data_IF_622848098852
#
_entry.id   IF_622848098852
#
_cell.length_a   1.000
_cell.length_b   1.000
_cell.length_c   1.000
_cell.angle_alpha   90.00
_cell.angle_beta   90.00
_cell.angle_gamma   90.00
#
_symmetry.space_group_name_H-M   'P 1'
#
loop_
_entity.id
_entity.type
_entity.pdbx_description
1 polymer ?
#
# COMPACT_ATOMS: atom_id res chain seq x y z
N UNK A 1 -13.38 -15.60 -2.99
CA UNK A 1 -14.64 -15.69 -4.04
C UNK A 1 -14.73 -15.28 -4.89
N UNK A 2 -14.21 -15.50 -6.18
CA UNK A 2 -14.32 -15.00 -7.29
C UNK A 2 -15.58 -14.19 -7.71
N UNK A 3 -16.42 -13.84 -7.19
CA UNK A 3 -17.62 -12.83 -7.45
C UNK A 3 -17.06 -11.76 -6.47
N UNK A 4 -16.41 -11.65 -5.22
CA UNK A 4 -16.25 -11.14 -4.12
C UNK A 4 -15.02 -10.00 -5.26
N UNK A 5 -14.20 -10.88 -5.54
CA UNK A 5 -12.92 -10.53 -6.37
C UNK A 5 -13.55 -9.29 -7.28
N UNK A 6 -14.08 -9.89 -8.28
CA UNK A 6 -14.72 -9.20 -9.77
C UNK A 6 -15.75 -8.13 -9.40
N UNK A 7 -16.12 -7.99 -8.13
CA UNK A 7 -16.96 -6.77 -7.89
C UNK A 7 -15.81 -5.87 -7.34
N UNK A 8 -14.83 -6.03 -6.43
CA UNK A 8 -13.71 -4.73 -6.21
C UNK A 8 -13.12 -4.71 -7.65
N UNK A 9 -12.99 -5.63 -8.47
CA UNK A 9 -12.05 -4.79 -9.52
C UNK A 9 -12.86 -3.80 -10.20
N UNK A 10 -14.14 -4.56 -10.76
CA UNK A 10 -15.53 -3.32 -11.05
C UNK A 10 -14.86 -2.09 -10.52
N UNK A 11 -15.79 -1.93 -9.41
CA UNK A 11 -15.59 -1.16 -8.46
C UNK A 11 -14.29 0.28 -8.72
N UNK A 12 -12.97 -0.90 -9.05
CA UNK A 12 -11.64 -0.02 -8.78
C UNK A 12 -11.85 0.92 -10.37
N UNK A 13 -12.12 -0.01 -10.91
CA UNK A 13 -12.02 0.26 -12.38
C UNK A 13 -13.40 1.79 -12.88
N UNK A 14 -14.60 1.82 -12.21
CA UNK A 14 -15.71 2.67 -11.30
C UNK A 14 -15.02 4.19 -11.26
N UNK A 15 -13.80 3.72 -10.29
CA UNK A 15 -13.65 4.76 -9.85
C UNK A 15 -12.54 5.63 -10.05
N UNK A 16 -12.00 5.06 -11.67
CA UNK A 16 -11.19 5.80 -12.59
C UNK A 16 -12.03 6.99 -13.18
N UNK A 17 -13.57 6.47 -13.53
CA UNK A 17 -13.79 7.35 -14.52
C UNK A 17 -14.49 9.23 -13.62
N UNK A 18 -14.91 9.13 -12.11
CA UNK A 18 -14.39 10.12 -11.76
C UNK A 18 -12.99 10.88 -11.53
N UNK A 19 -12.17 10.26 -11.63
CA UNK A 19 -10.67 10.85 -12.03
C UNK A 19 -10.34 11.44 -13.00
N UNK A 20 -10.50 10.92 -14.44
CA UNK A 20 -10.80 11.07 -15.66
C UNK A 20 -11.85 12.16 -16.17
N UNK A 21 -12.80 12.27 -15.18
CA UNK A 21 -13.97 12.99 -15.50
C UNK A 21 -13.57 14.45 -14.49
N UNK A 22 -12.99 14.64 -13.47
CA UNK A 22 -12.32 15.54 -12.79
C UNK A 22 -11.07 16.20 -13.68
N UNK A 23 -10.06 15.38 -14.30
CA UNK A 23 -9.38 16.20 -15.10
C UNK A 23 -9.23 16.87 -16.38
N UNK A 24 -10.80 16.17 -16.80
CA UNK A 24 -11.33 16.73 -17.85
C UNK A 24 -12.27 18.11 -17.89
N UNK A 25 -13.11 18.12 -16.73
CA UNK A 25 -13.65 19.27 -16.28
C UNK A 25 -12.63 20.58 -16.04
N UNK A 26 -11.55 20.17 -15.35
CA UNK A 26 -10.21 21.13 -15.09
C UNK A 26 -9.72 21.76 -16.42
N UNK A 27 -9.40 20.64 -17.79
CA UNK A 27 -9.13 21.37 -19.03
C UNK A 27 -10.13 22.19 -19.27
N UNK A 28 -11.60 21.83 -19.57
CA UNK A 28 -12.53 22.88 -20.13
C UNK A 28 -12.76 24.00 -19.24
N UNK A 29 -12.39 24.18 -17.92
CA UNK A 29 -12.42 24.82 -16.76
C UNK A 29 -11.24 26.32 -17.12
N UNK A 30 -9.74 25.75 -17.58
CA UNK A 30 -9.13 26.39 -17.54
C UNK A 30 -8.75 26.96 -19.24
N UNK A 31 -9.61 26.01 -20.30
CA UNK A 31 -9.21 26.40 -21.36
C UNK A 31 -10.42 27.26 -21.82
N UNK A 32 -11.29 26.87 -21.71
CA UNK A 32 -12.63 27.73 -22.44
C UNK A 32 -13.40 28.76 -21.37
N UNK A 33 -13.19 28.54 -19.45
CA UNK A 33 -14.02 30.14 -19.49
C UNK A 33 -12.49 30.75 -18.58
N UNK A 34 -11.45 30.26 -18.28
CA UNK A 34 -10.03 31.18 -18.08
C UNK A 34 -10.00 31.99 -19.00
N UNK A 35 -9.45 30.76 -19.99
CA UNK A 35 -7.99 31.32 -21.43
C UNK A 35 -9.04 31.98 -22.45
N UNK A 36 -10.79 31.66 -22.59
CA UNK A 36 -11.54 32.26 -23.68
C UNK A 36 -12.63 33.39 -22.97
N UNK A 37 -12.54 33.16 -21.89
CA UNK A 37 -13.57 34.35 -21.20
C UNK A 37 -15.34 34.03 -21.12
N UNK A 38 -15.43 32.51 -21.32
CA UNK A 38 -16.92 32.38 -21.09
C UNK A 38 -17.09 31.85 -19.71
N UNK A 39 -17.47 33.13 -19.38
CA UNK A 39 -18.01 32.79 -17.52
C UNK A 39 -19.14 32.44 -17.32
N UNK A 40 -20.37 32.82 -18.54
CA UNK A 40 -21.36 31.61 -18.70
C UNK A 40 -21.30 30.24 -18.56
N UNK A 41 -20.26 29.34 -18.71
CA UNK A 41 -20.15 28.13 -18.31
C UNK A 41 -19.78 27.78 -17.34
N UNK A 42 -19.18 28.91 -16.12
CA UNK A 42 -18.82 28.33 -14.55
C UNK A 42 -19.56 28.42 -13.72
N UNK A 43 -20.76 28.17 -14.22
CA UNK A 43 -21.58 27.97 -13.06
C UNK A 43 -22.13 26.26 -13.23
N UNK A 44 -22.41 26.09 -14.51
CA UNK A 44 -22.82 24.50 -15.11
C UNK A 44 -21.58 23.78 -14.72
N UNK A 45 -20.46 24.32 -15.16
CA UNK A 45 -19.34 23.37 -14.67
C UNK A 45 -18.54 23.08 -13.36
N UNK A 46 -18.90 24.08 -11.93
CA UNK A 46 -18.45 23.84 -10.72
C UNK A 46 -19.86 23.11 -10.33
N UNK A 47 -20.89 22.82 -10.86
CA UNK A 47 -21.71 22.16 -10.67
C UNK A 47 -21.77 20.83 -10.93
N UNK A 48 -21.51 20.34 -12.24
CA UNK A 48 -20.79 19.33 -12.87
C UNK A 48 -19.62 18.89 -11.99
N UNK A 49 -18.32 19.13 -11.66
CA UNK A 49 -17.31 19.25 -10.56
C UNK A 49 -17.63 18.82 -9.31
N UNK A 50 -18.45 19.82 -8.35
CA UNK A 50 -19.34 19.07 -7.38
C UNK A 50 -19.83 17.89 -7.41
N UNK A 51 -20.86 17.30 -8.07
CA UNK A 51 -21.48 16.30 -8.50
C UNK A 51 -20.41 15.28 -8.52
N UNK A 52 -19.43 15.03 -9.79
CA UNK A 52 -18.67 14.29 -9.87
C UNK A 52 -17.54 14.18 -8.46
N UNK A 53 -17.61 14.90 -8.03
CA UNK A 53 -16.57 14.83 -6.31
C UNK A 53 -17.69 13.82 -5.61
N UNK A 54 -19.09 14.47 -5.54
CA UNK A 54 -20.33 13.40 -4.55
C UNK A 54 -20.27 11.89 -4.93
N UNK A 55 -19.61 11.70 -6.26
CA UNK A 55 -20.11 10.63 -6.86
C UNK A 55 -18.86 9.67 -6.39
N UNK A 56 -17.52 10.37 -6.77
CA UNK A 56 -16.12 10.17 -6.31
C UNK A 56 -16.57 9.61 -4.84
N UNK A 57 -16.82 10.71 -3.84
CA UNK A 57 -16.71 9.70 -2.50
C UNK A 57 -17.94 8.90 -2.35
N UNK A 58 -18.93 9.09 -2.51
CA UNK A 58 -20.26 7.72 -2.64
C UNK A 58 -19.20 6.24 -2.88
N UNK A 59 -18.91 6.45 -4.15
CA UNK A 59 -18.27 4.75 -5.00
C UNK A 59 -16.71 4.74 -3.79
N UNK A 60 -15.74 5.98 -2.90
CA UNK A 60 -15.08 5.57 -2.45
C UNK A 60 -15.69 4.79 -0.59
N UNK A 61 -16.72 5.79 -0.20
CA UNK A 61 -16.91 5.13 0.78
C UNK A 61 -17.92 3.84 0.94
N UNK A 62 -18.41 3.45 -0.38
CA UNK A 62 -19.05 2.08 -1.07
C UNK A 62 -18.16 0.66 -1.16
N UNK A 63 -17.27 1.03 -2.13
CA UNK A 63 -15.96 -0.09 -1.98
C UNK A 63 -15.41 -0.19 -0.70
N UNK A 64 -15.10 0.72 0.14
CA UNK A 64 -14.44 0.93 1.42
C UNK A 64 -15.40 -0.06 2.25
N UNK A 65 -16.78 -0.18 2.16
CA UNK A 65 -17.88 -0.62 3.20
C UNK A 65 -17.37 -2.38 3.08
N UNK A 66 -17.90 -2.40 1.43
CA UNK A 66 -17.68 -3.74 0.74
C UNK A 66 -16.34 -4.40 1.21
N UNK A 67 -15.54 -3.72 0.62
CA UNK A 67 -13.82 -4.54 1.32
C UNK A 67 -13.74 -5.04 3.13
N UNK A 68 -14.33 -4.04 3.55
CA UNK A 68 -14.65 -4.65 5.20
C UNK A 68 -15.49 -5.47 5.44
N UNK A 69 -16.81 -5.53 4.80
CA UNK A 69 -17.38 -7.12 4.86
C UNK A 69 -16.92 -8.56 4.15
N UNK A 70 -16.68 -8.36 2.97
CA UNK A 70 -14.92 -9.29 2.76
C UNK A 70 -14.83 -9.48 3.62
N UNK A 71 -13.48 -9.08 4.26
CA UNK A 71 -12.61 -9.22 5.16
C UNK A 71 -13.03 -9.60 6.64
N UNK A 72 -13.93 -8.94 7.03
CA UNK A 72 -14.91 -9.90 7.88
C UNK A 72 -15.36 -11.37 7.83
N UNK A 73 -16.24 -11.67 6.58
CA UNK A 73 -16.78 -12.73 6.61
C UNK A 73 -15.85 -13.77 5.92
N UNK A 74 -14.67 -13.16 5.44
CA UNK A 74 -12.80 -14.14 5.40
C UNK A 74 -12.74 -14.60 6.43
N UNK A 75 -11.94 -13.63 7.02
CA UNK A 75 -11.71 -13.87 8.71
C UNK A 75 -12.64 -14.80 9.62
N UNK A 76 -13.75 -14.55 9.37
CA UNK A 76 -14.62 -15.23 10.08
C UNK A 76 -14.65 -16.58 9.59
N UNK A 77 -14.99 -17.20 8.60
CA UNK A 77 -14.74 -18.33 7.72
C UNK A 77 -13.74 -19.33 7.87
N UNK A 78 -12.75 -18.47 7.76
CA UNK A 78 -11.23 -19.08 7.83
C UNK A 78 -11.13 -19.59 9.05
N UNK A 79 -11.45 -18.72 10.16
CA UNK A 79 -11.10 -18.88 11.36
C UNK A 79 -11.40 -19.96 12.08
N UNK A 80 -12.98 -20.12 11.72
CA UNK A 80 -13.78 -21.19 12.32
C UNK A 80 -13.74 -22.65 11.90
N UNK A 81 -13.07 -22.47 10.54
CA UNK A 81 -12.94 -23.56 9.72
C UNK A 81 -11.30 -24.04 10.39
N UNK A 82 -10.36 -23.18 10.19
CA UNK A 82 -8.95 -23.25 11.00
C UNK A 82 -9.64 -23.72 12.34
N UNK A 83 -10.25 -23.64 13.26
CA UNK A 83 -10.95 -23.95 14.50
C UNK A 83 -11.67 -25.72 14.82
N UNK A 84 -12.38 -25.71 13.81
CA UNK A 84 -12.52 -26.81 13.60
C UNK A 84 -11.74 -27.92 13.19
N UNK A 85 -10.89 -27.63 12.18
CA UNK A 85 -9.81 -28.73 11.88
C UNK A 85 -9.27 -28.61 13.16
N UNK A 86 -8.39 -27.99 13.69
CA UNK A 86 -7.56 -28.02 15.16
C UNK A 86 -8.44 -28.90 15.95
N UNK A 87 -9.82 -28.81 16.27
CA UNK A 87 -10.51 -29.67 17.32
C UNK A 87 -10.18 -31.21 17.10
N UNK A 88 -10.67 -31.52 15.13
CA UNK A 88 -10.60 -32.49 14.72
C UNK A 88 -9.07 -33.66 14.78
N UNK A 89 -8.14 -32.78 15.63
CA UNK A 89 -6.62 -33.48 14.91
C UNK A 89 -6.80 -34.55 16.50
N UNK A 90 -5.73 -35.48 16.43
CA UNK A 90 -6.25 -36.67 17.67
C UNK A 90 -4.80 -36.07 18.39
N UNK A 91 -5.11 -36.45 20.05
CA UNK A 91 -4.72 -36.10 21.32
C UNK A 91 -3.03 -35.98 21.39
N UNK A 92 -2.56 -36.81 20.34
CA UNK A 92 -0.86 -36.92 20.00
C UNK A 92 -0.63 -35.65 19.66
N UNK A 93 -1.44 -35.50 18.94
CA UNK A 93 -0.84 -33.61 18.00
C UNK A 93 -0.65 -32.44 19.18
N UNK A 94 -1.97 -32.54 20.71
CA UNK A 94 -1.48 -32.26 21.75
C UNK A 94 -0.27 -32.22 22.58
N UNK A 95 -0.16 -33.65 22.84
CA UNK A 95 1.03 -34.32 23.76
C UNK A 95 2.36 -33.35 23.45
N UNK A 96 2.34 -32.89 22.37
CA UNK A 96 3.93 -33.06 21.79
C UNK A 96 4.33 -31.46 21.18
N UNK A 97 3.28 -30.50 21.35
CA UNK A 97 3.44 -29.24 21.66
C UNK A 97 2.72 -28.10 22.56
N UNK A 98 3.73 -27.55 22.37
CA UNK A 98 2.91 -25.93 23.44
C UNK A 98 1.83 -25.41 22.87
N UNK A 99 0.20 -25.22 24.23
CA UNK A 99 -0.69 -24.60 23.46
C UNK A 99 -0.15 -23.21 23.00
N UNK A 100 0.96 -22.87 23.54
CA UNK A 100 1.22 -20.65 23.12
C UNK A 100 1.47 -21.14 21.60
N UNK A 101 2.15 -22.54 20.62
CA UNK A 101 2.73 -22.24 19.27
C UNK A 101 0.92 -22.68 18.77
N UNK A 102 -0.30 -23.16 19.38
CA UNK A 102 -1.14 -23.70 18.74
C UNK A 102 -2.46 -22.08 18.83
N UNK A 103 -1.98 -21.73 19.41
CA UNK A 103 -2.55 -19.87 19.85
C UNK A 103 -1.86 -19.06 19.10
N UNK A 104 -1.14 -18.73 18.21
CA UNK A 104 -0.53 -18.67 17.69
C UNK A 104 -0.43 -18.77 15.90
N UNK A 105 -0.83 -19.65 15.60
CA UNK A 105 -1.28 -20.23 14.69
C UNK A 105 -2.75 -19.72 14.41
N UNK A 106 -3.51 -19.63 15.42
CA UNK A 106 -4.45 -19.24 14.90
C UNK A 106 -4.89 -17.76 14.66
N UNK A 107 -3.50 -16.24 14.95
CA UNK A 107 -3.22 -15.00 14.79
C UNK A 107 -3.09 -14.92 13.35
N UNK A 108 -2.32 -15.91 12.89
CA UNK A 108 -1.21 -16.46 11.74
C UNK A 108 -2.52 -16.51 10.29
N UNK A 109 -3.77 -16.64 10.91
CA UNK A 109 -4.64 -17.24 10.05
C UNK A 109 -5.64 -15.57 9.54
N UNK A 110 -5.28 -14.67 10.95
CA UNK A 110 -5.92 -13.29 10.53
C UNK A 110 -4.79 -12.51 9.76
N UNK A 111 -3.50 -12.93 9.69
CA UNK A 111 -2.45 -12.09 9.10
C UNK A 111 -2.74 -12.76 7.49
N UNK A 112 -2.48 -13.67 7.29
CA UNK A 112 -3.41 -14.48 6.06
C UNK A 112 -4.45 -14.01 5.22
N UNK A 113 -5.30 -13.63 5.99
CA UNK A 113 -6.98 -13.00 5.71
C UNK A 113 -6.31 -11.50 5.26
N UNK A 114 -5.67 -11.28 6.03
CA UNK A 114 -5.45 -9.58 5.41
C UNK A 114 -4.66 -9.78 4.76
N UNK A 115 -3.74 -10.52 4.16
CA UNK A 115 -3.03 -10.66 2.78
C UNK A 115 -3.86 -10.40 1.58
N UNK A 116 -4.48 -11.99 2.12
CA UNK A 116 -5.41 -11.90 0.90
C UNK A 116 -6.43 -11.25 0.40
N UNK A 117 -7.63 -10.91 1.53
CA UNK A 117 -8.59 -9.72 1.30
C UNK A 117 -7.77 -7.96 1.03
N UNK A 118 -6.64 -7.88 1.75
CA UNK A 118 -6.18 -6.37 1.94
C UNK A 118 -5.00 -6.46 0.59
N UNK A 119 -3.94 -6.74 0.81
CA UNK A 119 -3.07 -6.21 0.21
C UNK A 119 -2.89 -6.86 -1.48
N UNK A 120 -2.64 -8.06 -1.25
CA UNK A 120 -3.21 -8.53 -2.52
C UNK A 120 -4.52 -8.17 -3.53
N UNK A 121 -5.51 -8.17 -3.06
CA UNK A 121 -6.74 -6.91 -3.79
C UNK A 121 -6.71 -5.66 -3.95
N UNK A 122 -5.77 -4.97 -2.69
CA UNK A 122 -5.35 -3.40 -3.38
C UNK A 122 -4.63 -3.33 -4.55
N UNK A 123 -3.16 -4.50 -4.34
CA UNK A 123 -2.59 -4.40 -5.77
C UNK A 123 -2.72 -4.68 -7.07
N UNK A 124 -4.38 -5.39 -6.85
CA UNK A 124 -5.07 -5.99 -8.27
C UNK A 124 -5.42 -4.70 -9.24
N UNK A 125 -6.26 -3.91 -7.72
CA UNK A 125 -7.00 -2.89 -8.30
C UNK A 125 -6.08 -1.88 -8.65
N UNK A 126 -4.55 -1.28 -8.04
CA UNK A 126 -3.86 -0.87 -8.42
C UNK A 126 -3.62 -0.86 -10.01
N UNK A 127 -2.84 -2.37 -10.10
CA UNK A 127 -2.78 -2.60 -11.71
C UNK A 127 -3.60 -2.28 -12.80
N UNK A 128 -5.02 -2.61 -12.95
CA UNK A 128 -5.66 -2.10 -13.59
C UNK A 128 -6.37 -0.44 -13.61
N UNK A 129 -6.01 0.53 -12.29
CA UNK A 129 -6.63 1.21 -12.57
C UNK A 129 -4.71 1.83 -13.41
N UNK A 130 -3.49 2.07 -12.94
CA UNK A 130 -2.48 2.10 -13.44
C UNK A 130 -2.56 2.05 -15.07
N UNK A 131 -2.91 0.65 -15.32
CA UNK A 131 -3.28 0.23 -17.14
C UNK A 131 -4.05 1.27 -17.26
N UNK A 132 -5.70 2.12 -16.69
CA UNK A 132 -6.63 2.72 -16.94
C UNK A 132 -6.18 4.06 -17.56
N UNK A 133 -5.25 4.76 -16.68
CA UNK A 133 -5.22 5.82 -16.49
C UNK A 133 -3.57 6.23 -17.56
N UNK A 134 -3.00 5.20 -17.26
CA UNK A 134 -1.68 5.00 -18.98
C UNK A 134 -2.50 4.81 -20.38
N UNK A 135 -3.26 4.26 -20.37
CA UNK A 135 -4.15 4.45 -21.93
C UNK A 135 -4.60 5.65 -21.95
N UNK A 136 -5.24 6.30 -21.00
CA UNK A 136 -5.91 7.89 -21.34
C UNK A 136 -4.82 8.77 -21.11
N UNK A 137 -3.27 8.68 -20.17
CA UNK A 137 -2.30 9.48 -20.98
C UNK A 137 -1.91 9.15 -22.27
N UNK A 138 -1.69 8.00 -22.16
CA UNK A 138 -1.60 8.31 -23.48
C UNK A 138 -1.85 8.90 -25.00
N UNK A 139 -3.25 8.78 -24.93
CA UNK A 139 -4.60 9.56 -26.09
C UNK A 139 -4.03 10.60 -25.26
N UNK A 140 -3.49 11.67 -24.41
CA UNK A 140 -2.88 13.20 -24.14
C UNK A 140 -2.17 13.45 -25.12
N UNK A 141 -1.14 12.84 -24.59
CA UNK A 141 0.38 12.65 -25.03
C UNK A 141 1.95 11.62 -24.98
N UNK A 142 1.71 11.20 -26.24
CA UNK A 142 2.35 10.22 -26.33
C UNK A 142 3.53 10.28 -25.58
N UNK A 143 4.86 11.25 -25.69
CA UNK A 143 6.06 11.12 -25.61
C UNK A 143 5.81 11.74 -23.65
N UNK A 144 5.24 12.61 -23.79
CA UNK A 144 5.28 12.58 -22.19
C UNK A 144 4.94 11.10 -20.88
N UNK A 145 4.04 10.39 -21.82
CA UNK A 145 3.51 9.45 -21.11
C UNK A 145 4.45 8.32 -21.26
N UNK A 146 5.25 8.37 -22.07
CA UNK A 146 6.94 7.11 -22.23
C UNK A 146 7.77 7.65 -20.99
N UNK A 147 7.80 9.29 -21.25
CA UNK A 147 9.05 9.68 -19.94
C UNK A 147 8.47 9.03 -18.35
N UNK A 148 7.13 9.33 -17.98
CA UNK A 148 6.36 8.47 -17.05
C UNK A 148 6.70 6.70 -17.04
N UNK A 149 6.08 5.86 -17.79
CA UNK A 149 6.15 4.76 -17.79
C UNK A 149 7.53 4.33 -17.72
N UNK A 150 8.43 5.10 -17.96
CA UNK A 150 10.13 4.71 -18.24
C UNK A 150 10.44 5.02 -16.98
N UNK A 151 10.00 6.04 -16.16
CA UNK A 151 9.98 6.32 -14.49
C UNK A 151 9.52 5.52 -13.50
N UNK A 152 8.00 5.52 -13.92
CA UNK A 152 7.70 4.15 -13.21
C UNK A 152 8.51 2.55 -13.61
N UNK A 153 8.75 2.42 -14.14
CA UNK A 153 10.00 1.08 -15.09
C UNK A 153 10.68 1.21 -13.70
N UNK A 154 12.05 2.48 -14.17
CA UNK A 154 13.41 2.04 -12.75
C UNK A 154 12.59 2.69 -11.42
N UNK A 155 11.26 3.01 -10.91
CA UNK A 155 11.28 3.16 -10.08
C UNK A 155 10.78 1.26 -9.70
N UNK A 156 9.94 0.86 -10.15
CA UNK A 156 9.82 -0.45 -9.96
C UNK A 156 11.17 -1.38 -9.54
N UNK A 157 12.05 -1.11 -10.70
CA UNK A 157 13.73 -1.99 -10.41
C UNK A 157 14.19 -1.62 -9.07
N UNK A 158 14.30 -0.37 -8.78
CA UNK A 158 14.66 0.12 -7.27
C UNK A 158 14.05 -1.02 -6.16
N UNK A 159 12.85 -0.38 -6.01
CA UNK A 159 12.28 -1.03 -5.10
C UNK A 159 12.01 -2.48 -4.89
N UNK A 160 11.96 -3.16 -5.97
CA UNK A 160 12.54 -4.77 -6.00
C UNK A 160 14.12 -4.85 -5.65
N UNK A 161 15.12 -4.29 -5.58
CA UNK A 161 16.51 -4.14 -5.31
C UNK A 161 16.49 -4.06 -3.88
N UNK A 162 15.84 -3.12 -3.22
CA UNK A 162 15.44 -2.84 -1.72
C UNK A 162 14.56 -3.77 -1.32
N UNK A 163 13.80 -4.45 -1.72
CA UNK A 163 13.19 -5.65 -1.47
C UNK A 163 14.01 -6.52 -0.97
N UNK A 164 14.82 -6.92 -1.62
CA UNK A 164 15.61 -8.01 -1.05
C UNK A 164 16.54 -7.99 0.03
N UNK A 165 17.20 -6.75 -0.33
CA UNK A 165 18.06 -6.34 0.78
C UNK A 165 17.32 -6.53 2.54
N UNK A 166 15.72 -6.17 1.92
CA UNK A 166 15.27 -5.76 3.65
C UNK A 166 14.91 -7.17 3.98
N UNK A 167 14.58 -8.44 3.12
CA UNK A 167 14.27 -9.92 3.22
C UNK A 167 15.32 -10.33 4.20
N UNK A 168 16.94 -10.02 3.32
CA UNK A 168 18.31 -10.78 4.16
C UNK A 168 18.35 -9.87 5.43
N UNK A 169 17.98 -8.23 5.66
CA UNK A 169 17.88 -8.16 7.71
C UNK A 169 16.88 -8.29 8.00
N UNK A 170 15.53 -8.86 7.56
CA UNK A 170 14.61 -8.90 8.33
C UNK A 170 14.30 -10.59 9.51
N UNK A 171 15.32 -11.24 8.14
CA UNK A 171 15.95 -12.44 8.77
C UNK A 171 17.19 -12.55 10.42
N UNK A 172 17.76 -11.45 9.70
CA UNK A 172 18.74 -11.52 11.31
C UNK A 172 18.01 -11.03 11.86
N UNK A 173 17.22 -9.89 12.02
CA UNK A 173 16.25 -9.48 13.06
C UNK A 173 15.85 -10.44 13.51
N UNK A 174 14.58 -11.25 12.83
CA UNK A 174 13.94 -12.31 13.35
C UNK A 174 14.41 -13.15 14.41
N UNK A 175 15.90 -13.34 13.77
CA UNK A 175 16.85 -14.67 14.65
C UNK A 175 17.13 -14.08 15.95
N UNK A 176 17.14 -12.50 15.99
CA UNK A 176 17.63 -11.71 17.30
C UNK A 176 16.91 -11.71 18.19
N UNK A 177 15.40 -11.10 18.20
CA UNK A 177 14.60 -10.91 18.34
C UNK A 177 13.84 -12.55 18.59
N UNK A 178 14.00 -13.73 18.30
CA UNK A 178 13.83 -14.94 18.88
C UNK A 178 14.77 -15.50 19.87
N UNK A 179 15.77 -15.28 19.89
CA UNK A 179 17.12 -14.87 21.13
C UNK A 179 16.18 -14.11 22.31
N UNK A 180 15.84 -13.47 22.12
CA UNK A 180 15.18 -12.29 23.38
C UNK A 180 14.20 -12.80 23.86
N UNK A 181 13.26 -13.09 22.64
CA UNK A 181 11.64 -14.00 23.39
C UNK A 181 12.67 -15.42 24.34
N UNK A 182 13.41 -16.10 24.12
CA UNK A 182 13.63 -17.49 24.49
C UNK A 182 14.08 -17.40 25.55
N UNK A 183 14.79 -15.75 26.06
CA UNK A 183 15.91 -16.05 26.90
C UNK A 183 14.50 -15.05 28.25
N UNK A 184 13.83 -13.98 27.55
CA UNK A 184 12.28 -14.20 28.06
C UNK A 184 11.41 -15.12 29.25
N UNK A 185 11.47 -15.92 27.84
CA UNK A 185 10.35 -17.01 28.20
C UNK A 185 10.86 -18.44 29.48
N UNK A 186 12.46 -18.10 29.15
CA UNK A 186 13.03 -19.13 29.85
C UNK A 186 12.97 -18.87 31.50
N UNK A 187 13.20 -17.49 31.21
CA UNK A 187 13.29 -16.51 32.53
C UNK A 187 12.02 -16.53 33.42
N UNK A 188 11.30 -16.53 32.81
CA UNK A 188 9.70 -16.48 33.24
C UNK A 188 9.23 -17.72 33.90
N UNK A 189 9.67 -18.72 33.36
CA UNK A 189 9.26 -20.02 33.59
C UNK A 189 10.47 -20.83 34.52
N UNK A 190 11.48 -19.93 34.92
CA UNK A 190 12.33 -20.74 35.86
C UNK A 190 12.74 -19.13 37.27
N UNK A 191 11.57 -18.48 37.04
CA UNK A 191 11.20 -17.31 38.12
C UNK A 191 11.73 -17.66 39.62
N UNK A 192 11.16 -18.62 40.01
CA UNK A 192 11.96 -19.15 41.46
C UNK A 192 12.99 -19.83 41.72
N UNK A 193 13.71 -20.20 41.22
CA UNK A 193 15.11 -20.78 40.50
C UNK A 193 15.84 -19.53 40.71
N UNK A 194 15.72 -18.52 39.89
CA UNK A 194 16.20 -16.86 39.64
C UNK A 194 16.05 -16.18 41.19
N UNK A 195 15.23 -16.19 41.59
CA UNK A 195 14.78 -15.36 42.87
C UNK A 195 15.72 -16.08 43.93
N UNK A 196 15.55 -17.37 44.30
CA UNK A 196 16.27 -18.22 45.22
C UNK A 196 17.87 -18.19 45.04
N UNK A 197 17.82 -18.32 43.63
CA UNK A 197 19.90 -18.13 43.57
C UNK A 197 20.07 -16.98 43.41
N UNK A 198 19.80 -15.60 43.45
CA UNK A 198 20.19 -14.20 43.21
C UNK A 198 20.97 -14.19 41.60
N UNK A 199 20.15 -14.63 40.82
CA UNK A 199 20.71 -14.64 39.85
C UNK A 199 19.83 -13.48 38.39
N UNK A 200 19.44 -12.49 39.01
CA UNK A 200 18.36 -11.40 38.49
C UNK A 200 19.48 -10.42 37.89
N UNK A 201 20.65 -10.00 37.87
CA UNK A 201 21.25 -9.39 37.19
C UNK A 201 21.97 -9.97 36.48
N UNK A 202 22.15 -10.98 36.33
CA UNK A 202 23.48 -12.46 34.99
C UNK A 202 21.94 -12.45 33.93
N UNK A 203 20.95 -12.74 34.39
CA UNK A 203 19.61 -12.77 33.68
C UNK A 203 19.20 -11.50 32.98
N UNK A 204 19.32 -10.45 33.42
CA UNK A 204 19.34 -9.11 33.01
C UNK A 204 20.04 -9.04 32.03
N UNK A 205 21.51 -8.94 32.51
CA UNK A 205 22.49 -8.85 31.38
C UNK A 205 22.77 -9.35 30.14
N UNK A 206 22.44 -10.68 30.28
CA UNK A 206 22.06 -11.80 29.19
C UNK A 206 20.96 -11.21 28.06
N UNK A 207 19.42 -11.20 28.77
CA UNK A 207 18.62 -10.42 28.25
C UNK A 207 18.73 -8.67 27.57
N UNK A 208 19.33 -8.11 28.10
CA UNK A 208 19.83 -6.44 27.65
C UNK A 208 20.93 -6.95 26.58
N UNK A 209 21.77 -7.83 26.57
CA UNK A 209 22.38 -7.66 25.47
C UNK A 209 21.77 -8.20 24.11
N UNK A 210 21.39 -9.33 24.13
CA UNK A 210 20.23 -9.83 22.93
C UNK A 210 19.36 -8.91 22.42
N UNK A 211 18.91 -7.99 23.56
CA UNK A 211 17.71 -6.39 23.28
C UNK A 211 18.19 -5.77 21.96
N UNK A 212 19.51 -5.27 22.96
CA UNK A 212 20.80 -4.05 22.23
C UNK A 212 20.95 -5.10 20.93
N UNK A 213 21.45 -6.08 20.91
CA UNK A 213 21.62 -6.41 19.11
C UNK A 213 20.35 -6.44 18.33
N UNK A 214 19.25 -6.89 18.95
CA UNK A 214 18.30 -7.14 18.45
C UNK A 214 17.51 -5.76 17.93
N UNK A 215 17.50 -4.13 18.98
CA UNK A 215 17.33 -2.90 18.47
C UNK A 215 18.22 -2.11 17.90
N UNK A 216 19.51 -2.58 17.43
CA UNK A 216 20.25 -1.35 16.55
C UNK A 216 20.86 -2.24 15.29
N UNK A 217 20.08 -3.92 15.38
CA UNK A 217 19.83 -4.08 13.64
C UNK A 217 18.41 -3.70 13.07
N UNK A 218 17.57 -3.59 14.22
CA UNK A 218 16.36 -2.98 13.74
C UNK A 218 16.35 -1.33 13.41
N UNK A 219 17.01 -1.07 13.88
CA UNK A 219 17.51 0.74 13.77
C UNK A 219 18.23 0.95 12.19
N UNK A 220 19.34 -0.10 12.35
CA UNK A 220 20.00 0.40 11.28
C UNK A 220 18.91 -0.16 9.76
N UNK A 221 18.09 -1.09 9.99
CA UNK A 221 16.80 -1.19 8.72
C UNK A 221 16.22 -0.49 8.62
N UNK A 222 15.85 0.38 10.17
CA UNK A 222 14.72 1.45 9.90
C UNK A 222 15.40 2.70 9.16
N UNK A 223 16.92 3.18 9.11
CA UNK A 223 17.58 3.93 8.72
C UNK A 223 17.36 3.80 7.28
N UNK A 224 18.32 2.86 6.94
CA UNK A 224 18.29 2.04 5.75
C UNK A 224 16.89 2.01 4.90
N UNK A 225 15.81 1.98 5.06
CA UNK A 225 14.68 1.70 5.15
C UNK A 225 13.86 2.86 4.45
N UNK A 226 14.48 4.05 5.39
CA UNK A 226 13.61 5.94 5.22
C UNK A 226 13.98 6.09 4.52
N UNK A 227 15.38 6.25 3.77
CA UNK A 227 16.42 6.75 2.85
C UNK A 227 15.65 5.87 1.20
N UNK A 228 15.32 4.85 1.23
CA UNK A 228 14.61 4.14 0.07
C UNK A 228 13.20 4.31 0.12
N UNK A 229 12.14 4.72 1.40
CA UNK A 229 10.98 4.69 1.30
C UNK A 229 10.78 6.44 0.94
N UNK A 230 12.06 7.29 0.80
CA UNK A 230 11.65 8.56 -0.24
C UNK A 230 11.97 8.60 -1.37
N UNK A 231 12.53 7.36 -1.97
CA UNK A 231 12.83 7.42 -3.08
C UNK A 231 11.60 7.64 -4.20
N UNK A 232 10.51 6.43 -4.51
CA UNK A 232 9.11 6.93 -4.91
C UNK A 232 8.34 8.24 -4.70
N UNK A 233 8.39 9.24 -3.81
CA UNK A 233 7.94 10.56 -3.70
C UNK A 233 9.03 11.35 -4.56
N UNK A 234 10.49 11.05 -4.39
CA UNK A 234 11.81 11.84 -5.41
C UNK A 234 10.76 11.97 -6.49
N UNK A 235 10.84 10.74 -7.36
CA UNK A 235 10.74 9.77 -8.64
C UNK A 235 8.95 10.54 -8.65
N UNK A 236 8.22 10.73 -8.08
CA UNK A 236 6.94 11.39 -8.72
C UNK A 236 7.11 12.93 -8.69
N UNK A 237 8.03 13.33 -7.50
CA UNK A 237 8.22 14.98 -7.85
C UNK A 237 8.89 15.39 -9.22
N UNK A 238 10.14 14.46 -9.36
CA UNK A 238 11.00 14.73 -10.58
C UNK A 238 9.79 14.65 -12.01
N UNK A 239 9.41 13.86 -12.15
CA UNK A 239 8.56 13.68 -13.36
C UNK A 239 7.31 14.56 -13.56
N UNK A 240 6.64 15.07 -12.16
CA UNK A 240 6.20 16.20 -12.34
C UNK A 240 6.27 17.64 -12.53
N UNK A 241 7.72 17.77 -12.21
CA UNK A 241 8.50 18.79 -12.85
C UNK A 241 8.97 18.88 -14.09
N UNK A 242 9.23 17.76 -14.48
CA UNK A 242 9.88 17.50 -16.30
C UNK A 242 8.60 17.18 -16.76
N UNK A 243 7.35 16.47 -16.35
CA UNK A 243 5.81 17.20 -17.29
C UNK A 243 5.67 18.18 -17.04
N UNK A 244 5.37 19.20 -16.31
CA UNK A 244 5.48 20.80 -16.24
C UNK A 244 6.37 21.52 -17.07
N UNK A 245 7.81 21.23 -17.25
CA UNK A 245 8.53 21.89 -18.36
C UNK A 245 8.31 21.68 -19.44
N UNK A 246 8.88 20.12 -19.83
CA UNK A 246 8.37 19.95 -21.66
C UNK A 246 7.04 20.48 -21.62
N UNK A 247 6.09 20.09 -21.34
CA UNK A 247 4.57 20.24 -21.21
C UNK A 247 4.47 21.50 -21.35
N UNK A 248 5.30 22.84 -20.61
CA UNK A 248 5.30 24.00 -20.40
C UNK A 248 5.89 24.80 -21.98
N UNK A 249 6.78 24.02 -22.31
CA UNK A 249 7.32 23.98 -23.67
C UNK A 249 6.52 24.03 -25.17
N UNK A 250 5.69 22.80 -24.50
CA UNK A 250 4.62 22.39 -25.51
C UNK A 250 3.41 23.16 -25.75
N UNK A 251 3.21 24.05 -24.48
CA UNK A 251 1.95 24.76 -24.31
C UNK A 251 2.68 25.73 -25.36
N UNK A 252 3.83 26.68 -25.08
CA UNK A 252 4.45 27.72 -25.42
C UNK A 252 4.74 27.77 -26.96
N UNK A 253 4.83 26.43 -27.71
CA UNK A 253 4.87 25.67 -29.07
C UNK A 253 3.81 26.07 -29.84
N UNK A 254 2.49 25.67 -29.05
CA UNK A 254 1.21 25.81 -29.42
C UNK A 254 0.97 24.38 -29.55
N UNK A 255 1.60 23.10 -28.78
CA UNK A 255 1.26 22.26 -29.53
C UNK A 255 0.25 21.31 -28.24
N UNK A 256 0.27 21.73 -27.27
CA UNK A 256 -0.78 21.36 -26.35
C UNK A 256 -1.54 23.26 -25.56
N UNK A 257 -2.78 22.61 -25.20
CA UNK A 257 -2.95 23.76 -24.29
C UNK A 257 -3.08 23.77 -22.72
N UNK A 258 -3.33 24.79 -21.73
CA UNK A 258 -2.77 25.08 -20.31
C UNK A 258 -3.81 23.87 -19.73
N UNK A 259 -4.50 24.09 -19.62
CA UNK A 259 -5.71 22.91 -19.55
C UNK A 259 -5.36 21.49 -19.30
N UNK A 260 -5.03 21.12 -20.78
CA UNK A 260 -4.47 20.00 -21.02
C UNK A 260 -3.41 19.71 -20.62
N UNK A 261 -2.54 20.51 -20.13
CA UNK A 261 -1.34 20.32 -19.39
C UNK A 261 -1.67 19.90 -17.80
N UNK A 262 -1.98 20.71 -17.40
CA UNK A 262 -2.90 20.51 -15.81
C UNK A 262 -3.31 19.02 -15.90
N UNK A 263 -4.64 18.95 -16.55
CA UNK A 263 -5.78 17.65 -16.95
C UNK A 263 -4.39 16.61 -17.02
N UNK A 264 -3.58 16.42 -17.96
CA UNK A 264 -2.35 15.39 -18.12
C UNK A 264 -1.64 15.09 -16.78
N UNK A 265 -0.74 16.28 -15.31
CA UNK A 265 -0.58 16.53 -14.81
C UNK A 265 -1.06 15.68 -13.25
N UNK A 266 -2.62 15.89 -13.55
CA UNK A 266 -3.50 15.62 -12.17
C UNK A 266 -3.42 14.11 -12.76
N UNK A 267 -3.72 13.43 -13.82
CA UNK A 267 -3.80 11.86 -14.45
C UNK A 267 -2.52 11.19 -13.90
N UNK A 268 -1.36 11.71 -14.36
CA UNK A 268 -0.08 11.36 -14.09
C UNK A 268 0.07 11.32 -12.27
N UNK A 269 -0.18 12.04 -11.30
CA UNK A 269 -0.36 12.14 -10.18
C UNK A 269 -0.94 10.46 -9.52
N UNK A 270 -1.99 10.21 -10.71
CA UNK A 270 -2.84 9.23 -10.13
C UNK A 270 -1.90 7.52 -10.73
N UNK A 271 -1.26 7.72 -11.90
CA UNK A 271 -0.70 7.36 -12.21
C UNK A 271 0.45 6.50 -11.78
N UNK A 272 1.12 7.32 -11.04
CA UNK A 272 2.50 7.27 -10.03
C UNK A 272 1.93 6.92 -8.94
N UNK A 273 0.79 7.24 -8.27
CA UNK A 273 0.39 6.67 -6.71
C UNK A 273 -0.19 5.53 -6.44
#
# INVERSE_FOLDING_TARGET
SRHALAFVMICGLLATAPAVASAALTKVLLDSVIAQGHYDWLRPLLSSMALVMIFQLSLTALSGQFYRRMQMGLSARLQAKFFKKLLDLPFQFYSQRYVGDVVDRTRLVGSIVELISGRLTSAAVGVVTMVTFGMVLFAYNPLLTSIGVLATALNFIFLRMVAKRREEANIVISKDQGRVQAVTIAAIQSIDTIKASGLEDNIYGKWSGFFSAASNATLKLELESRIFSALPTLTTTVINTVTLILGGIMVMSGDMTFGTLMAFNLLMGQFLG
#
